data_IF_078158059457
#
_entry.id   IF_078158059457
#
_cell.length_a   1.000
_cell.length_b   1.000
_cell.length_c   1.000
_cell.angle_alpha   90.00
_cell.angle_beta   90.00
_cell.angle_gamma   90.00
#
_symmetry.space_group_name_H-M   'P 1'
#
loop_
_entity.id
_entity.type
_entity.pdbx_description
1 polymer ?
#
# COMPACT_ATOMS: atom_id res chain seq x y z
N UNK A 1 19.24 -28.41 26.62
CA UNK A 1 18.98 -29.16 25.08
C UNK A 1 17.47 -28.64 24.58
N UNK A 2 17.48 -27.25 24.44
CA UNK A 2 16.61 -26.53 24.41
C UNK A 2 16.21 -25.77 23.42
N UNK A 3 15.26 -26.49 21.98
CA UNK A 3 14.94 -26.53 21.14
C UNK A 3 13.67 -25.58 20.94
N UNK A 4 14.11 -23.39 20.89
CA UNK A 4 13.00 -23.12 20.44
C UNK A 4 12.97 -22.94 19.35
N UNK A 5 11.90 -23.89 18.75
CA UNK A 5 11.79 -23.84 17.77
C UNK A 5 11.25 -22.00 17.35
N UNK A 6 11.58 -21.18 16.00
CA UNK A 6 11.51 -19.84 16.05
C UNK A 6 10.20 -20.31 15.24
N UNK A 7 9.17 -19.47 15.98
CA UNK A 7 8.14 -19.12 15.15
C UNK A 7 8.31 -18.81 13.85
N UNK A 8 7.46 -18.92 12.91
CA UNK A 8 7.65 -17.89 11.38
C UNK A 8 6.85 -16.74 11.99
N UNK A 9 7.82 -15.79 11.81
CA UNK A 9 7.09 -14.28 12.29
C UNK A 9 6.51 -13.47 11.47
N UNK A 10 4.72 -13.94 11.45
CA UNK A 10 4.34 -13.35 10.25
C UNK A 10 4.55 -12.22 10.14
N UNK A 11 4.81 -11.92 8.92
CA UNK A 11 5.25 -10.58 8.36
C UNK A 11 3.63 -10.13 8.15
N UNK A 12 4.30 -9.51 9.34
CA UNK A 12 2.93 -7.99 9.64
C UNK A 12 2.95 -7.13 8.25
N UNK A 13 3.14 -7.34 6.90
CA UNK A 13 3.52 -6.03 6.18
C UNK A 13 2.15 -5.36 6.27
N UNK A 14 1.90 -4.23 6.53
CA UNK A 14 0.71 -4.10 6.74
C UNK A 14 -0.28 -3.98 5.76
N UNK A 15 -1.12 -4.25 5.65
CA UNK A 15 -2.49 -4.27 4.73
C UNK A 15 -2.75 -2.69 4.38
N UNK A 16 -2.31 -2.88 2.78
CA UNK A 16 -2.92 -1.69 2.41
C UNK A 16 -4.79 -1.26 3.20
N UNK A 17 -4.84 0.09 3.44
CA UNK A 17 -6.04 0.57 3.53
C UNK A 17 -6.79 2.04 3.34
N UNK A 18 -8.05 1.79 2.64
CA UNK A 18 -8.00 3.31 1.59
C UNK A 18 -7.70 4.50 2.83
N UNK A 19 -7.19 5.34 2.28
CA UNK A 19 -6.97 6.91 2.61
C UNK A 19 -5.76 6.79 3.08
N UNK A 20 -4.79 5.79 2.91
CA UNK A 20 -3.00 5.69 3.29
C UNK A 20 -3.05 5.74 2.10
N UNK A 21 -1.58 6.97 2.00
CA UNK A 21 -0.36 7.61 1.39
C UNK A 21 -0.15 5.96 1.11
N UNK A 22 0.52 5.86 -0.27
CA UNK A 22 1.60 4.88 -0.70
C UNK A 22 2.57 5.10 -1.65
N UNK A 23 3.48 4.60 -2.19
CA UNK A 23 4.40 4.64 -3.12
C UNK A 23 3.94 3.16 -4.03
N UNK A 24 3.90 3.66 -5.48
CA UNK A 24 3.40 2.16 -6.08
C UNK A 24 4.75 2.01 -7.06
N UNK A 25 6.34 1.20 -6.63
CA UNK A 25 7.34 0.89 -7.24
C UNK A 25 7.11 0.67 -8.95
N UNK A 26 6.35 0.41 -9.16
CA UNK A 26 6.00 -0.19 -10.50
C UNK A 26 5.52 0.93 -11.53
N UNK A 27 5.21 1.72 -11.32
CA UNK A 27 4.92 3.29 -12.15
C UNK A 27 5.43 4.52 -11.07
N UNK A 28 6.37 4.08 -10.27
CA UNK A 28 7.57 5.49 -9.81
C UNK A 28 6.18 6.73 -8.91
N UNK A 29 5.38 6.17 -8.58
CA UNK A 29 3.88 7.61 -8.44
C UNK A 29 3.36 7.13 -7.04
N UNK A 30 3.65 7.81 -6.18
CA UNK A 30 2.63 8.00 -4.99
C UNK A 30 1.56 8.51 -5.32
N UNK A 31 0.46 7.67 -4.46
CA UNK A 31 -1.50 7.96 -4.11
C UNK A 31 -1.67 7.52 -2.91
N UNK A 32 -3.07 8.14 -3.09
CA UNK A 32 -4.06 7.56 -2.12
C UNK A 32 -4.51 6.14 -2.29
N UNK A 33 -4.50 5.13 -1.16
CA UNK A 33 -5.36 4.50 -1.80
C UNK A 33 -6.97 4.88 -1.11
N UNK A 34 -7.60 3.98 -2.48
CA UNK A 34 -8.64 4.26 -2.43
C UNK A 34 -9.60 3.20 -2.51
N UNK A 35 -9.48 1.78 -3.12
CA UNK A 35 -9.99 0.64 -2.59
C UNK A 35 -8.94 -0.50 -2.48
N UNK A 36 -9.23 -1.88 -1.93
CA UNK A 36 -8.72 -2.51 -2.26
C UNK A 36 -9.64 -4.08 -2.37
N UNK A 37 -8.96 -4.75 -3.57
CA UNK A 37 -9.70 -5.91 -3.67
C UNK A 37 -8.36 -7.18 -4.22
N UNK A 38 -9.71 -8.62 -3.68
CA UNK A 38 -8.84 -9.44 -4.41
C UNK A 38 -8.58 -9.67 -5.69
N UNK A 39 -7.74 -9.96 -6.83
CA UNK A 39 -7.65 -10.56 -8.18
C UNK A 39 -8.62 -11.46 -8.38
N UNK A 40 -8.78 -12.22 -7.36
CA UNK A 40 -10.06 -12.98 -8.12
C UNK A 40 -11.78 -12.66 -8.44
N UNK A 41 -11.90 -11.23 -7.80
CA UNK A 41 -13.21 -10.90 -7.69
C UNK A 41 -13.05 -9.53 -9.48
N UNK A 42 -11.63 -9.79 -9.46
CA UNK A 42 -11.72 -8.94 -10.95
C UNK A 42 -11.21 -9.59 -12.02
N UNK A 43 -11.83 -9.39 -12.76
CA UNK A 43 -11.57 -9.71 -14.76
C UNK A 43 -10.04 -8.98 -14.70
N UNK A 44 -9.04 -9.35 -14.08
CA UNK A 44 -7.99 -8.43 -14.66
C UNK A 44 -6.72 -9.30 -15.33
N UNK A 45 -6.78 -8.78 -16.88
CA UNK A 45 -6.17 -9.43 -17.45
C UNK A 45 -4.73 -9.15 -17.26
N UNK A 46 -4.26 -8.34 -16.64
CA UNK A 46 -2.49 -8.45 -16.21
C UNK A 46 -1.98 -9.10 -14.79
N UNK A 47 -1.01 -9.81 -15.03
CA UNK A 47 -0.61 -10.29 -13.87
C UNK A 47 0.24 -9.87 -12.24
N UNK A 48 -0.51 -9.80 -11.51
CA UNK A 48 -0.21 -9.39 -10.27
C UNK A 48 0.78 -10.77 -9.74
N UNK A 49 1.61 -9.71 -8.89
CA UNK A 49 2.50 -10.90 -7.98
C UNK A 49 1.92 -11.21 -6.97
N UNK A 50 1.14 -10.38 -6.13
CA UNK A 50 -0.26 -10.35 -5.21
C UNK A 50 -1.16 -11.29 -5.89
N UNK A 51 -2.23 -11.51 -4.69
CA UNK A 51 -3.56 -11.92 -4.67
C UNK A 51 -4.55 -10.41 -4.52
N UNK A 52 -3.96 -9.52 -4.29
CA UNK A 52 -4.30 -8.18 -3.84
C UNK A 52 -4.12 -7.19 -5.01
N UNK A 53 -5.59 -6.46 -5.27
CA UNK A 53 -4.91 -4.78 -6.43
C UNK A 53 -5.38 -3.79 -5.55
N UNK A 54 -4.75 -3.15 -5.20
CA UNK A 54 -5.04 -1.09 -4.57
C UNK A 54 -5.01 -0.55 -6.20
N UNK A 55 -6.14 0.34 -5.71
CA UNK A 55 -7.10 1.49 -6.65
C UNK A 55 -6.04 2.69 -5.77
N UNK A 56 -5.35 3.30 -6.33
CA UNK A 56 -4.68 4.81 -6.16
C UNK A 56 -5.18 6.03 -6.76
N UNK A 57 -5.11 7.07 -5.95
CA UNK A 57 -5.63 8.50 -6.94
C UNK A 57 -4.75 9.16 -6.33
N UNK A 58 -4.06 10.40 -6.91
CA UNK A 58 -3.04 11.50 -6.72
C UNK A 58 -3.72 12.38 -5.95
N UNK A 59 -2.73 12.61 -4.54
CA UNK A 59 -3.59 13.71 -3.99
C UNK A 59 -4.28 14.89 -4.26
N UNK A 60 -3.41 15.49 -5.12
CA UNK A 60 -4.19 16.84 -5.71
C UNK A 60 -5.27 16.12 -6.47
N UNK A 61 -5.83 15.06 -6.68
CA UNK A 61 -6.54 14.71 -7.64
C UNK A 61 -5.95 14.15 -9.30
N UNK A 62 -6.76 13.83 -10.02
CA UNK A 62 -6.23 13.46 -11.12
C UNK A 62 -7.28 11.33 -11.66
N UNK A 63 -6.33 10.68 -12.73
CA UNK A 63 -6.40 9.88 -13.23
C UNK A 63 -6.41 8.72 -11.91
N UNK A 64 -7.00 8.14 -11.02
CA UNK A 64 -6.61 6.72 -10.51
C UNK A 64 -6.04 5.54 -11.03
N UNK A 65 -4.94 4.72 -10.95
CA UNK A 65 -4.65 3.75 -10.95
C UNK A 65 -4.83 2.41 -10.45
N UNK A 66 -4.54 1.30 -11.10
CA UNK A 66 -4.38 0.18 -10.04
C UNK A 66 -2.96 -0.16 -9.99
N UNK A 67 -2.77 -1.01 -8.66
CA UNK A 67 -1.19 -1.20 -8.69
C UNK A 67 -1.54 -2.63 -7.42
N UNK A 68 -0.13 -3.06 -7.81
CA UNK A 68 -0.10 -4.66 -6.70
C UNK A 68 -0.22 -4.22 -5.25
N UNK A 69 -0.88 -4.49 -4.24
CA UNK A 69 -1.16 -4.03 -3.20
C UNK A 69 -0.40 -5.07 -2.44
N UNK A 70 -0.17 -5.73 -2.41
CA UNK A 70 1.59 -6.26 -2.12
C UNK A 70 3.24 -5.63 -2.51
N UNK A 71 2.86 -4.82 -3.30
CA UNK A 71 4.60 -3.94 -3.42
C UNK A 71 4.22 -2.73 -3.40
N UNK A 72 3.42 -2.06 -2.63
CA UNK A 72 2.95 -0.67 -2.39
C UNK A 72 4.09 -0.66 -1.06
N UNK A 73 4.40 0.25 -1.21
CA UNK A 73 5.14 1.10 0.37
C UNK A 73 4.38 2.17 0.89
N UNK A 74 4.43 1.66 2.51
CA UNK A 74 3.67 3.02 3.12
C UNK A 74 5.27 3.33 3.72
N UNK A 75 4.42 4.76 4.53
CA UNK A 75 5.00 5.53 4.95
C UNK A 75 5.53 4.92 6.41
N UNK A 76 6.24 4.78 7.00
CA UNK A 76 6.67 4.29 8.70
C UNK A 76 5.49 5.29 9.32
N UNK A 77 4.92 4.57 10.62
CA UNK A 77 3.90 5.51 11.38
C UNK A 77 5.16 6.06 12.32
N UNK A 78 5.40 7.73 11.85
CA UNK A 78 6.72 8.29 12.35
C UNK A 78 7.14 9.56 11.68
N UNK A 79 6.84 9.55 10.49
CA UNK A 79 7.40 10.26 10.01
C UNK A 79 6.11 10.89 8.50
N UNK A 80 5.29 11.35 8.84
CA UNK A 80 3.87 11.46 8.11
C UNK A 80 3.23 12.67 8.49
N UNK A 81 3.26 13.14 9.82
CA UNK A 81 3.24 14.84 10.62
C UNK A 81 3.53 16.10 9.55
N UNK A 82 2.63 16.20 8.50
CA UNK A 82 2.48 17.70 7.76
C UNK A 82 2.51 18.94 8.61
N UNK A 83 3.64 19.22 9.49
CA UNK A 83 4.01 21.00 10.10
C UNK A 83 3.66 21.33 9.07
N UNK A 84 2.11 21.92 9.11
CA UNK A 84 1.77 22.77 8.40
C UNK A 84 2.21 24.31 9.72
N UNK A 85 3.12 24.98 9.00
CA UNK A 85 3.66 26.45 9.68
C UNK A 85 2.88 27.10 9.44
N UNK A 86 1.41 27.08 10.95
CA UNK A 86 0.96 28.70 10.94
C UNK A 86 1.86 29.38 11.65
N UNK A 87 1.68 30.46 11.02
CA UNK A 87 2.54 31.76 11.18
C UNK A 87 1.65 33.34 10.93
N UNK A 88 1.78 34.40 10.99
CA UNK A 88 2.17 34.30 12.77
C UNK A 88 1.10 35.09 13.66
#
# INVERSE_FOLDING_TARGET
MNHQLGQPQPSTRPVPAPGQVAYDPASGRTGVVQAVHSVAELCFDHRMSSDRVAFLRPERGGVEWTADAGALRFPADGEGGAQHPHAP
#
